data_IF_788475972217
#
_entry.id   IF_788475972217
#
_cell.length_a   1.000
_cell.length_b   1.000
_cell.length_c   1.000
_cell.angle_alpha   90.00
_cell.angle_beta   90.00
_cell.angle_gamma   90.00
#
_symmetry.space_group_name_H-M   'P 1'
#
loop_
_entity.id
_entity.type
_entity.pdbx_description
1 polymer ?
#
# COMPACT_ATOMS: atom_id res chain seq x y z
N UNK A 1 -24.63 16.20 -0.66
CA UNK A 1 -24.52 14.77 -1.03
C UNK A 1 -22.78 15.14 -1.54
N UNK A 2 -21.68 14.62 -0.92
CA UNK A 2 -20.36 14.21 -1.86
C UNK A 2 -20.58 14.12 -3.53
N UNK A 3 -20.34 14.61 -4.25
CA UNK A 3 -20.69 13.79 -5.65
C UNK A 3 -19.81 12.66 -5.60
N UNK A 4 -20.79 11.58 -6.29
CA UNK A 4 -20.02 10.24 -6.70
C UNK A 4 -18.56 10.53 -7.55
N UNK A 5 -17.65 10.07 -6.86
CA UNK A 5 -16.27 10.17 -7.41
C UNK A 5 -15.64 8.59 -7.92
N UNK A 6 -15.68 8.77 -9.03
CA UNK A 6 -15.55 7.06 -9.71
C UNK A 6 -14.04 6.76 -8.84
N UNK A 7 -13.98 5.84 -8.61
CA UNK A 7 -12.71 4.67 -8.36
C UNK A 7 -11.83 4.60 -9.09
N UNK A 8 -10.61 5.25 -9.47
CA UNK A 8 -10.09 4.97 -10.61
C UNK A 8 -8.33 4.73 -9.69
N UNK A 9 -8.38 4.33 -8.88
CA UNK A 9 -7.16 3.29 -8.46
C UNK A 9 -7.23 3.02 -7.35
N UNK A 10 -7.04 1.67 -7.41
CA UNK A 10 -6.98 0.70 -6.19
C UNK A 10 -6.98 1.28 -4.93
N UNK A 11 -6.46 2.08 -4.44
CA UNK A 11 -6.34 2.81 -3.34
C UNK A 11 -7.93 3.45 -2.52
N UNK A 12 -8.55 4.12 -4.05
CA UNK A 12 -9.86 4.65 -3.79
C UNK A 12 -10.58 3.62 -3.49
N UNK A 13 -10.48 2.52 -3.87
CA UNK A 13 -11.86 1.19 -3.12
C UNK A 13 -11.77 1.08 -1.91
N UNK A 14 -9.96 1.00 -1.03
CA UNK A 14 -9.60 0.61 -0.36
C UNK A 14 -10.10 1.77 0.71
N UNK A 15 -10.06 2.90 0.14
CA UNK A 15 -10.49 3.85 1.78
C UNK A 15 -11.80 4.29 1.78
N UNK A 16 -12.63 3.66 1.15
CA UNK A 16 -14.28 3.64 1.05
C UNK A 16 -14.20 2.78 2.56
N UNK A 17 -13.46 1.72 3.05
CA UNK A 17 -13.90 0.87 4.08
C UNK A 17 -13.54 0.61 4.83
N UNK A 18 -11.47 1.31 4.88
CA UNK A 18 -10.43 1.70 5.93
C UNK A 18 -10.13 3.31 6.11
N UNK A 19 -9.82 3.71 7.38
CA UNK A 19 -9.54 4.75 7.54
C UNK A 19 -7.80 5.20 7.72
N UNK A 20 -7.75 6.25 6.65
CA UNK A 20 -5.67 6.24 6.34
C UNK A 20 -5.62 6.53 7.80
N UNK A 21 -4.55 6.25 8.46
CA UNK A 21 -3.77 6.97 9.86
C UNK A 21 -3.05 7.36 9.87
N UNK A 22 -2.13 7.26 8.14
CA UNK A 22 -0.40 7.69 8.45
C UNK A 22 -0.26 7.70 6.66
N UNK A 23 0.39 8.74 6.59
CA UNK A 23 1.02 8.71 4.87
C UNK A 23 2.68 8.99 4.68
N UNK A 24 3.43 8.04 4.36
CA UNK A 24 4.89 7.54 4.00
C UNK A 24 5.17 8.36 2.93
N UNK A 25 6.20 8.70 2.18
CA UNK A 25 6.49 9.29 0.90
C UNK A 25 7.95 9.58 1.48
N UNK A 26 8.36 9.82 -0.15
CA UNK A 26 10.33 10.33 -0.34
C UNK A 26 10.16 11.46 -1.45
N UNK A 27 10.51 12.37 -1.96
CA UNK A 27 11.25 13.06 -3.33
C UNK A 27 12.52 12.56 -3.54
N UNK A 28 11.98 12.26 -4.21
CA UNK A 28 13.36 11.18 -4.77
C UNK A 28 13.28 11.24 -6.44
N UNK A 29 14.02 11.18 -7.10
CA UNK A 29 14.39 10.27 -8.90
C UNK A 29 13.95 9.37 -9.04
N UNK A 30 14.46 8.19 -8.19
CA UNK A 30 14.12 7.02 -8.48
C UNK A 30 13.01 7.02 -7.64
N UNK A 31 12.23 5.66 -8.53
CA UNK A 31 10.97 4.81 -7.96
C UNK A 31 11.59 3.95 -6.83
N UNK A 32 10.79 4.62 -5.48
CA UNK A 32 10.98 3.43 -3.80
C UNK A 32 10.16 2.38 -4.09
N UNK A 33 9.08 2.60 -4.44
CA UNK A 33 7.85 1.61 -4.79
C UNK A 33 7.95 0.25 -4.65
N UNK A 34 8.76 -0.49 -5.73
CA UNK A 34 8.94 -1.44 -6.03
C UNK A 34 10.17 -2.28 -4.85
N UNK A 35 11.15 -1.43 -4.56
CA UNK A 35 11.92 -0.91 -3.91
C UNK A 35 11.37 -1.81 -1.95
N UNK A 36 10.70 -0.61 -1.76
CA UNK A 36 9.73 -0.90 -0.31
C UNK A 36 9.07 -2.02 -0.37
N UNK A 37 8.24 -2.53 -1.33
CA UNK A 37 7.34 -3.87 -1.90
C UNK A 37 8.33 -4.84 -1.80
N UNK A 38 9.50 -4.91 -2.02
CA UNK A 38 10.57 -6.27 -1.66
C UNK A 38 10.73 -6.45 -0.67
N UNK A 39 11.01 -5.64 0.10
CA UNK A 39 11.62 -5.46 1.68
C UNK A 39 10.80 -5.29 2.65
N UNK A 40 9.66 -5.21 2.31
CA UNK A 40 8.24 -5.75 2.74
C UNK A 40 7.89 -7.21 2.81
N UNK A 41 7.80 -7.24 1.31
CA UNK A 41 7.28 -9.11 1.21
C UNK A 41 8.75 -9.62 2.07
N UNK A 42 9.55 -9.68 2.17
CA UNK A 42 10.76 -10.60 2.73
C UNK A 42 10.57 -10.40 4.56
N UNK A 43 9.41 -9.51 4.81
CA UNK A 43 9.60 -9.56 6.45
C UNK A 43 8.56 -10.82 7.04
N UNK A 44 8.75 -11.16 8.10
CA UNK A 44 8.20 -12.22 8.48
C UNK A 44 6.97 -11.94 9.17
N UNK A 45 6.95 -10.78 9.13
CA UNK A 45 5.85 -9.59 9.95
C UNK A 45 5.05 -9.43 9.15
N UNK A 46 5.05 -9.18 7.70
CA UNK A 46 3.75 -9.22 6.59
C UNK A 46 3.20 -10.10 5.97
N UNK A 47 2.14 -9.80 5.17
CA UNK A 47 1.68 -10.60 4.00
C UNK A 47 0.97 -10.06 3.11
N UNK A 48 0.91 -10.96 1.67
CA UNK A 48 0.03 -9.89 0.87
C UNK A 48 -1.52 -10.39 0.69
N UNK A 49 -2.03 -10.26 0.85
CA UNK A 49 -3.73 -10.75 1.28
C UNK A 49 -4.24 -10.81 0.07
N UNK A 50 -3.85 -9.75 -1.68
CA UNK A 50 -4.33 -9.25 -2.40
C UNK A 50 -4.00 -9.34 -3.81
N UNK A 51 -3.50 -10.27 -4.82
CA UNK A 51 -2.51 -10.49 -5.79
C UNK A 51 -2.73 -9.47 -6.78
N UNK A 52 -2.17 -8.71 -6.92
CA UNK A 52 -1.72 -7.41 -8.28
C UNK A 52 -2.41 -6.05 -7.92
N UNK A 53 -2.89 -6.56 -6.57
CA UNK A 53 -3.71 -4.75 -5.88
C UNK A 53 -2.05 -3.68 -5.82
N UNK A 54 -2.36 -2.94 -6.81
CA UNK A 54 -1.71 -1.50 -6.47
C UNK A 54 0.30 -2.25 -7.60
N UNK A 55 -0.13 -3.30 -8.11
CA UNK A 55 1.06 -3.58 -8.98
C UNK A 55 0.93 -3.45 -10.28
N UNK A 56 -0.22 -3.04 -11.25
CA UNK A 56 -0.12 -3.51 -12.35
C UNK A 56 0.79 -3.36 -13.80
N UNK A 57 1.35 -1.93 -13.32
CA UNK A 57 2.98 -1.75 -14.37
C UNK A 57 4.22 -2.53 -13.46
N UNK A 58 4.45 -2.93 -12.82
CA UNK A 58 5.27 -3.61 -12.24
C UNK A 58 5.37 -4.97 -11.95
N UNK A 59 6.38 -5.68 -11.59
CA UNK A 59 6.20 -7.60 -11.39
C UNK A 59 6.26 -8.23 -10.04
N UNK A 60 5.99 -7.01 -9.11
CA UNK A 60 5.68 -6.76 -7.64
C UNK A 60 4.30 -7.94 -7.70
N UNK A 61 4.48 -9.11 -6.72
CA UNK A 61 2.91 -9.86 -6.19
C UNK A 61 2.13 -8.37 -5.73
N UNK A 62 2.15 -7.73 -4.97
CA UNK A 62 1.19 -6.86 -4.40
C UNK A 62 1.79 -5.68 -4.03
N UNK A 63 0.95 -4.33 -4.03
CA UNK A 63 1.80 -3.49 -3.13
C UNK A 63 0.64 -3.41 -2.27
N UNK A 64 -0.12 -3.82 -1.77
CA UNK A 64 -0.66 -4.11 -0.32
C UNK A 64 -0.35 -5.27 0.44
N UNK A 65 -0.19 -4.81 1.80
CA UNK A 65 0.50 -5.55 2.72
C UNK A 65 -0.12 -5.80 4.20
N UNK A 66 -0.43 -6.56 4.65
CA UNK A 66 -0.83 -6.54 5.74
C UNK A 66 0.35 -7.31 6.92
N UNK A 67 0.03 -6.27 8.16
CA UNK A 67 0.75 -6.86 8.90
C UNK A 67 0.22 -7.02 10.55
N UNK A 68 1.12 -8.26 10.81
CA UNK A 68 0.17 -9.47 11.95
C UNK A 68 0.64 -8.77 13.23
N UNK A 69 1.72 -7.85 13.57
CA UNK A 69 2.05 -7.25 14.72
C UNK A 69 1.91 -5.44 14.43
N UNK A 70 0.78 -5.16 14.72
CA UNK A 70 0.42 -3.77 15.00
C UNK A 70 1.80 -2.83 16.21
N UNK A 71 3.03 -2.61 15.72
CA UNK A 71 4.00 -1.64 16.41
C UNK A 71 3.25 -0.23 15.75
N UNK A 72 2.39 0.23 16.53
CA UNK A 72 2.50 1.88 16.39
C UNK A 72 4.51 2.29 16.28
N UNK A 73 4.71 2.40 15.55
CA UNK A 73 5.82 3.51 14.76
C UNK A 73 5.44 4.77 15.29
N UNK A 74 5.57 4.89 16.85
CA UNK A 74 5.65 6.39 17.72
C UNK A 74 6.70 7.08 17.17
N UNK A 75 6.57 8.14 17.17
CA UNK A 75 7.64 9.02 15.90
C UNK A 75 9.45 8.98 16.96
#
# INVERSE_FOLDING_TARGET
MRPYKPCHWHIDYLIQVARVIGIFWSVCTEKHECGWSSQISSSKTSTSPVRGFGSSDCKCRTHLYFFHVYRMFTR
#
